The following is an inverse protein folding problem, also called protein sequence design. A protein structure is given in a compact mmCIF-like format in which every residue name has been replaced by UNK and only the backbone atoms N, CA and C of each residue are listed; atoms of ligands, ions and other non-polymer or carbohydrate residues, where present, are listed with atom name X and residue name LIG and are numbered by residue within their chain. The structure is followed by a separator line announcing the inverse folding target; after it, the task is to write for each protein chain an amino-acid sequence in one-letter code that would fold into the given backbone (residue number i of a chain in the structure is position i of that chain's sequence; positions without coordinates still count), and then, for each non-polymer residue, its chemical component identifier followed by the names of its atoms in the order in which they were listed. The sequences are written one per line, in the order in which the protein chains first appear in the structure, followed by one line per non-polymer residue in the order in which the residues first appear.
data_IF_872595770392
#
_entry.id   IF_872595770392
#
_cell.length_a   1.000
_cell.length_b   1.000
_cell.length_c   1.000
_cell.angle_alpha   90.00
_cell.angle_beta   90.00
_cell.angle_gamma   90.00
#
_symmetry.space_group_name_H-M   'P 1'
#
loop_
_entity.id
_entity.type
_entity.pdbx_description
1 polymer ?
#
# COMPACT_ATOMS: atom_id res chain seq x y z
N UNK A 1 18.29 44.48 -7.33
CA UNK A 1 17.78 43.44 -6.09
C UNK A 1 17.31 42.15 -6.56
N UNK A 2 18.34 41.25 -6.23
CA UNK A 2 18.25 39.97 -6.94
C UNK A 2 16.85 39.52 -6.17
N UNK A 3 16.34 38.71 -6.88
CA UNK A 3 14.89 38.01 -6.47
C UNK A 3 14.95 36.61 -5.04
N UNK A 4 15.07 36.35 -4.20
CA UNK A 4 14.77 35.31 -3.74
C UNK A 4 14.70 33.91 -3.96
N UNK A 5 15.36 33.18 -5.03
CA UNK A 5 15.42 31.94 -5.26
C UNK A 5 14.89 30.64 -4.04
N UNK A 6 14.26 30.10 -4.26
CA UNK A 6 13.65 28.86 -3.84
C UNK A 6 12.08 28.82 -3.12
N UNK A 7 11.35 28.11 -3.56
CA UNK A 7 10.14 27.09 -2.84
C UNK A 7 9.81 25.81 -3.84
N UNK A 8 10.70 24.58 -3.89
CA UNK A 8 9.70 23.39 -3.79
C UNK A 8 9.57 22.56 -2.55
N UNK A 9 8.24 23.16 -2.21
CA UNK A 9 7.92 22.46 -0.77
C UNK A 9 7.20 21.00 -1.34
N UNK A 10 7.82 20.36 -2.40
CA UNK A 10 7.34 18.81 -2.64
C UNK A 10 7.34 17.91 -1.02
N UNK A 11 6.52 18.02 -0.13
CA UNK A 11 6.44 17.51 0.78
C UNK A 11 6.94 16.02 1.24
N UNK A 12 8.18 15.97 2.21
CA UNK A 12 8.87 14.82 2.74
C UNK A 12 7.73 14.01 3.62
N UNK A 13 7.10 14.46 4.09
CA UNK A 13 6.08 14.10 5.33
C UNK A 13 5.14 12.64 4.67
N UNK A 14 5.24 12.79 3.25
CA UNK A 14 4.34 11.57 3.42
C UNK A 14 5.02 10.12 2.49
N UNK A 15 6.54 10.78 2.20
CA UNK A 15 7.19 9.77 1.25
C UNK A 15 7.58 8.60 2.44
N UNK A 16 7.90 9.36 3.71
CA UNK A 16 7.94 8.31 4.70
C UNK A 16 7.19 7.40 5.41
N UNK A 17 5.90 7.97 5.65
CA UNK A 17 4.77 7.66 5.97
C UNK A 17 4.55 6.18 5.04
N UNK A 18 4.58 6.25 3.86
CA UNK A 18 4.03 5.37 3.11
C UNK A 18 5.24 4.33 3.29
N UNK A 19 6.70 4.25 3.67
CA UNK A 19 7.41 3.45 3.68
C UNK A 19 7.57 2.33 5.75
N UNK A 20 6.81 3.44 6.62
CA UNK A 20 6.70 3.16 7.77
C UNK A 20 5.40 1.85 7.03
N UNK A 21 4.28 2.45 6.68
CA UNK A 21 3.08 1.71 6.34
C UNK A 21 3.57 0.51 6.03
N UNK A 22 4.47 0.55 4.46
CA UNK A 22 4.94 -0.98 3.83
C UNK A 22 5.61 -1.40 4.91
N UNK A 23 6.80 -1.12 5.82
CA UNK A 23 7.31 -1.59 6.67
C UNK A 23 6.89 -2.37 7.46
N UNK A 24 5.82 -1.82 8.66
CA UNK A 24 4.48 -2.69 9.29
C UNK A 24 3.70 -3.41 9.06
N UNK A 25 3.61 -3.48 7.83
CA UNK A 25 2.86 -4.36 6.97
C UNK A 25 3.96 -5.29 6.03
N UNK A 26 5.03 -5.60 5.97
CA UNK A 26 5.99 -6.73 6.10
C UNK A 26 6.00 -7.18 7.12
N UNK A 27 6.33 -7.09 8.19
CA UNK A 27 6.38 -7.26 9.39
C UNK A 27 5.19 -7.97 10.08
N UNK A 28 3.79 -7.47 9.35
CA UNK A 28 2.66 -8.26 9.65
C UNK A 28 2.75 -9.54 9.06
N UNK A 29 3.06 -9.77 7.76
CA UNK A 29 3.02 -10.64 6.61
C UNK A 29 3.90 -11.77 7.77
N UNK A 30 5.30 -11.40 7.91
CA UNK A 30 6.22 -12.27 8.69
C UNK A 30 5.44 -13.12 10.00
N UNK A 31 4.76 -12.10 11.10
CA UNK A 31 4.42 -12.57 12.03
C UNK A 31 2.98 -13.41 11.35
N UNK A 32 2.49 -13.22 10.50
CA UNK A 32 1.42 -14.18 10.00
C UNK A 32 1.77 -15.43 9.40
N UNK A 33 3.24 -15.45 9.12
CA UNK A 33 3.53 -17.15 8.20
C UNK A 33 4.44 -17.38 9.60
N UNK A 34 5.00 -16.73 10.82
CA UNK A 34 5.11 -17.70 11.62
C UNK A 34 4.35 -18.08 12.48
N UNK A 35 3.12 -17.13 12.50
CA UNK A 35 2.02 -18.24 13.22
C UNK A 35 1.55 -19.14 12.80
N UNK A 36 1.49 -19.25 11.18
CA UNK A 36 0.68 -20.28 10.44
C UNK A 36 1.88 -21.68 10.18
N UNK A 37 2.78 -21.67 10.36
CA UNK A 37 4.20 -22.20 10.43
C UNK A 37 4.03 -22.94 11.88
N UNK A 38 3.89 -22.16 13.29
CA UNK A 38 4.21 -22.49 14.71
C UNK A 38 3.07 -23.45 14.46
N UNK A 39 1.89 -23.54 13.93
CA UNK A 39 0.34 -23.76 14.07
C UNK A 39 0.52 -25.34 13.58
N UNK A 40 1.35 -25.81 12.41
CA UNK A 40 1.74 -26.67 11.86
C UNK A 40 0.59 -26.81 10.89
N UNK A 41 0.45 -26.00 10.53
CA UNK A 41 -1.10 -25.91 9.67
C UNK A 41 -0.59 -26.28 8.20
N UNK A 42 0.71 -26.25 7.80
CA UNK A 42 1.40 -26.89 6.29
C UNK A 42 1.26 -28.44 6.28
N UNK A 43 1.50 -28.79 7.65
CA UNK A 43 1.89 -30.19 8.30
C UNK A 43 0.46 -31.41 8.23
N UNK A 44 -0.59 -30.00 8.33
CA UNK A 44 -1.95 -30.80 8.66
C UNK A 44 -2.32 -30.47 7.34
N UNK A 45 -2.11 -30.33 6.36
CA UNK A 45 -3.18 -29.71 4.95
C UNK A 45 -2.33 -30.49 4.17
N UNK A 46 -1.07 -31.03 3.96
CA UNK A 46 -0.18 -32.22 3.27
C UNK A 46 -0.53 -33.23 3.83
N UNK A 47 -0.54 -33.53 5.08
CA UNK A 47 -1.29 -34.90 4.94
C UNK A 47 -2.63 -35.57 4.95
N UNK A 48 -3.36 -34.59 4.45
CA UNK A 48 -4.80 -34.89 3.83
C UNK A 48 -4.21 -35.33 2.57
N UNK A 49 -3.43 -35.39 1.93
CA UNK A 49 -2.95 -35.74 0.54
C UNK A 49 -1.56 -36.67 0.46
N UNK A 50 -1.50 -37.78 -0.95
CA UNK A 50 -0.68 -38.90 -0.98
C UNK A 50 0.73 -38.45 -1.26
N UNK A 51 1.51 -38.81 -0.31
CA UNK A 51 3.22 -38.36 -0.40
C UNK A 51 3.39 -37.84 -2.22
N UNK A 52 2.94 -38.93 -3.11
CA UNK A 52 3.19 -38.22 -4.30
C UNK A 52 3.02 -36.41 -4.80
N UNK A 53 1.85 -36.34 -4.07
CA UNK A 53 1.21 -34.51 -4.38
C UNK A 53 1.83 -33.89 -3.26
N UNK A 54 2.38 -34.16 -2.44
CA UNK A 54 2.55 -33.24 -1.54
C UNK A 54 3.04 -31.80 -1.43
N UNK A 55 3.52 -31.52 -2.78
CA UNK A 55 4.13 -30.60 -3.32
C UNK A 55 3.33 -29.57 -3.92
N UNK A 56 1.85 -30.24 -4.56
CA UNK A 56 0.89 -29.60 -5.02
C UNK A 56 -0.34 -29.26 -3.45
N UNK A 57 -0.49 -30.06 -2.60
CA UNK A 57 -0.71 -30.09 -1.32
C UNK A 57 -0.25 -29.04 -0.61
N UNK A 58 1.20 -28.92 -0.52
CA UNK A 58 2.02 -27.29 0.01
C UNK A 58 1.40 -26.68 -0.96
N UNK A 59 1.45 -26.35 -1.85
CA UNK A 59 0.49 -24.86 -2.61
C UNK A 59 -0.51 -24.37 -2.15
N UNK A 60 -1.64 -25.78 -2.39
CA UNK A 60 -2.95 -25.51 -1.68
C UNK A 60 -2.93 -24.88 -0.78
N UNK A 61 -2.36 -25.39 0.18
CA UNK A 61 -1.90 -24.70 2.02
C UNK A 61 -1.15 -23.29 2.04
N UNK A 62 -0.18 -23.04 1.20
CA UNK A 62 -0.14 -21.60 1.09
C UNK A 62 -1.26 -21.14 0.32
N UNK A 63 -2.16 -21.35 -0.25
CA UNK A 63 -3.16 -20.44 -1.04
C UNK A 63 -4.38 -20.20 0.10
N UNK A 64 -4.48 -21.78 0.76
CA UNK A 64 -5.37 -21.32 1.69
C UNK A 64 -5.09 -19.97 2.96
N UNK A 65 -3.82 -20.28 3.26
CA UNK A 65 -3.15 -19.59 4.68
C UNK A 65 -3.13 -18.14 3.94
N UNK A 66 -2.80 -17.64 2.86
CA UNK A 66 -2.68 -16.36 2.06
C UNK A 66 -3.96 -15.93 1.59
N UNK A 67 -5.11 -16.42 1.57
CA UNK A 67 -6.05 -15.91 1.57
C UNK A 67 -6.43 -14.96 2.80
N UNK A 68 -6.68 -15.70 4.09
CA UNK A 68 -6.86 -15.00 5.16
C UNK A 68 -6.11 -14.03 5.63
N UNK A 69 -4.59 -14.18 5.41
CA UNK A 69 -3.57 -13.35 5.32
C UNK A 69 -3.94 -11.62 4.59
N UNK A 70 -4.47 -11.95 3.30
CA UNK A 70 -4.53 -11.31 2.08
C UNK A 70 -5.85 -10.17 3.14
N UNK A 71 -6.92 -10.86 3.44
CA UNK A 71 -8.07 -10.44 3.99
C UNK A 71 -7.77 -9.35 5.33
N UNK A 72 -6.93 -9.89 5.88
CA UNK A 72 -6.55 -8.80 7.47
C UNK A 72 -5.28 -7.76 6.68
N UNK A 73 -4.43 -8.09 5.77
CA UNK A 73 -3.94 -6.76 4.87
C UNK A 73 -4.46 -5.79 4.83
N UNK A 74 -5.83 -6.30 3.55
CA UNK A 74 -6.98 -5.71 3.13
C UNK A 74 -7.33 -4.37 3.94
N UNK A 75 -7.88 -5.29 4.87
CA UNK A 75 -8.32 -4.30 6.33
C UNK A 75 -7.33 -2.98 7.24
N UNK A 76 -6.03 -3.74 6.94
CA UNK A 76 -5.45 -3.15 7.68
C UNK A 76 -4.54 -2.01 7.10
N UNK A 77 -4.53 -2.23 5.67
CA UNK A 77 -4.30 -1.09 4.42
C UNK A 77 -5.40 -0.29 4.48
N UNK A 78 -6.71 -0.40 4.51
CA UNK A 78 -7.99 0.61 4.48
C UNK A 78 -8.40 1.60 5.71
N UNK A 79 -7.97 0.93 7.20
CA UNK A 79 -7.65 1.39 8.17
C UNK A 79 -6.32 2.48 8.12
N UNK A 80 -5.24 2.26 7.62
CA UNK A 80 -4.59 3.10 7.84
C UNK A 80 -4.38 4.16 6.66
N UNK A 81 -5.16 3.92 5.78
CA UNK A 81 -5.30 4.92 4.74
C UNK A 81 -6.39 6.28 4.77
N UNK A 82 -7.65 5.65 5.77
CA UNK A 82 -8.20 6.42 6.83
C UNK A 82 -7.91 6.94 8.03
N UNK A 83 -7.08 6.31 8.22
CA UNK A 83 -5.79 7.18 9.76
C UNK A 83 -4.86 8.26 9.27
N UNK A 84 -4.37 8.23 8.50
CA UNK A 84 -3.42 9.39 7.52
C UNK A 84 -3.51 9.83 6.78
N UNK A 85 -4.78 9.95 6.67
CA UNK A 85 -5.71 10.79 5.49
C UNK A 85 -4.87 10.79 4.33
N UNK A 86 -3.92 9.61 4.01
CA UNK A 86 -3.12 9.55 2.31
C UNK A 86 -4.26 9.05 1.59
N UNK A 87 -5.65 9.91 0.65
CA UNK A 87 -6.38 9.41 -0.05
C UNK A 87 -5.18 8.83 -1.29
N UNK A 88 -5.09 8.04 -1.43
CA UNK A 88 -3.73 7.68 -2.83
C UNK A 88 -3.65 8.83 -3.53
N UNK A 89 -2.73 9.40 -4.23
CA UNK A 89 -2.56 9.85 -5.04
C UNK A 89 -2.73 9.28 -6.34
N UNK A 90 -4.16 8.81 -7.10
CA UNK A 90 -4.26 8.49 -8.02
C UNK A 90 -3.51 9.11 -9.43
N UNK A 91 -2.85 8.21 -9.81
CA UNK A 91 -2.41 8.70 -11.21
C UNK A 91 -3.23 9.78 -12.15
N UNK A 92 -4.08 9.90 -11.75
CA UNK A 92 -4.79 11.00 -12.86
C UNK A 92 -5.03 12.29 -11.67
N UNK A 93 -4.35 12.25 -10.40
CA UNK A 93 -4.16 13.76 -10.05
C UNK A 93 -3.41 14.59 -10.47
N UNK A 94 -2.28 13.83 -11.57
CA UNK A 94 -1.05 15.00 -12.15
C UNK A 94 -1.52 15.26 -13.39
N UNK A 95 -2.83 14.85 -13.83
CA UNK A 95 -2.95 14.99 -15.19
C UNK A 95 -4.40 16.37 -15.46
N UNK A 96 -4.86 16.47 -14.73
CA UNK A 96 -5.90 17.28 -14.06
C UNK A 96 -5.32 18.56 -13.84
N UNK A 97 -4.40 19.34 -13.42
CA UNK A 97 -4.17 20.09 -13.56
C UNK A 97 -4.80 21.23 -14.65
N UNK A 98 -5.34 22.03 -14.03
CA UNK A 98 -6.34 22.63 -15.11
C UNK A 98 -5.53 23.82 -15.30
N UNK A 99 -4.95 23.83 -16.81
CA UNK A 99 -4.14 25.38 -16.69
C UNK A 99 -4.86 26.75 -15.88
N UNK A 100 -3.89 27.38 -15.30
CA UNK A 100 -3.79 27.97 -14.69
C UNK A 100 -4.70 29.38 -15.46
N UNK A 101 -5.85 29.99 -15.29
CA UNK A 101 -6.38 30.74 -15.74
C UNK A 101 -5.97 32.41 -15.83
N UNK A 102 -4.64 32.20 -16.79
CA UNK A 102 -4.49 33.49 -17.24
C UNK A 102 -5.32 34.72 -16.65
N UNK A 103 -5.39 35.40 -15.15
CA UNK A 103 -6.22 36.75 -14.90
C UNK A 103 -6.37 37.64 -16.69
N UNK A 104 -7.64 37.52 -17.15
CA UNK A 104 -8.12 38.58 -17.82
C UNK A 104 -7.70 39.87 -17.48
N UNK A 105 -7.05 40.62 -18.43
CA UNK A 105 -6.41 41.79 -18.20
C UNK A 105 -7.85 42.81 -18.76
N UNK A 106 -9.26 43.22 -17.86
CA UNK A 106 -10.16 43.86 -18.35
C UNK A 106 -9.75 44.97 -17.10
N UNK A 107 -8.87 45.97 -17.37
CA UNK A 107 -9.72 47.40 -17.26
C UNK A 107 -9.26 48.33 -18.48
N UNK A 108 -10.46 48.01 -19.26
CA UNK A 108 -11.61 49.87 -19.01
C UNK A 108 -10.61 50.87 -19.21
N UNK A 109 -10.72 52.06 -19.75
CA UNK A 109 -10.59 53.18 -19.65
C UNK A 109 -9.02 53.57 -19.50
N UNK A 110 -8.61 54.72 -20.21
CA UNK A 110 -9.21 55.65 -20.82
C UNK A 110 -8.44 55.57 -22.74
#
# INVERSE_FOLDING_TARGET
MSDPKQNPQAQPHNKTLHHIATAIGLLFLLGYYLLMDKTGFYDWVTALLPQEYAGSGLMLGIMIAMTPGFFAWKHYNRWVEKKLNVTGKYYEDGFYKQPEKKPKDESSSD
#
